data_IF_282575799885
#
_entry.id   IF_282575799885
#
_cell.length_a   1.000
_cell.length_b   1.000
_cell.length_c   1.000
_cell.angle_alpha   90.00
_cell.angle_beta   90.00
_cell.angle_gamma   90.00
#
_symmetry.space_group_name_H-M   'P 1'
#
loop_
_entity.id
_entity.type
_entity.pdbx_description
1 polymer ?
#
# COMPACT_ATOMS: atom_id res chain seq x y z
N UNK A 1 -0.42 11.25 11.23
CA UNK A 1 -1.70 10.18 10.97
C UNK A 1 -0.61 9.38 11.72
N UNK A 2 -0.77 7.72 11.96
CA UNK A 2 -0.98 6.53 12.75
C UNK A 2 0.35 5.97 11.62
N UNK A 3 1.23 5.49 12.19
CA UNK A 3 2.24 5.15 10.86
C UNK A 3 3.10 3.77 11.56
N UNK A 4 3.00 2.77 11.51
CA UNK A 4 3.48 1.43 11.81
C UNK A 4 4.25 0.25 10.79
N UNK A 5 4.85 -0.12 11.06
CA UNK A 5 5.66 -1.92 10.08
C UNK A 5 5.54 -2.77 10.67
N UNK A 6 5.39 -4.02 10.43
CA UNK A 6 5.53 -5.02 10.63
C UNK A 6 6.53 -6.12 9.54
N UNK A 7 7.01 -7.51 9.71
CA UNK A 7 7.31 -8.29 8.92
C UNK A 7 6.35 -9.86 9.08
N UNK A 8 6.23 -9.99 7.96
CA UNK A 8 5.28 -11.37 7.93
C UNK A 8 6.38 -12.31 7.45
N UNK A 9 8.05 -12.83 7.98
CA UNK A 9 8.72 -13.30 7.03
C UNK A 9 8.86 -14.74 7.55
N UNK A 10 7.93 -15.70 8.57
CA UNK A 10 8.29 -17.17 8.68
C UNK A 10 7.97 -18.16 7.64
N UNK A 11 8.42 -18.73 7.87
CA UNK A 11 8.27 -19.94 6.86
C UNK A 11 6.78 -20.29 6.35
N UNK A 12 5.95 -20.12 7.26
CA UNK A 12 4.80 -20.14 6.55
C UNK A 12 3.79 -19.11 5.89
N UNK A 13 4.97 -17.51 6.36
CA UNK A 13 3.55 -16.73 5.93
C UNK A 13 3.77 -16.66 4.23
N UNK A 14 2.55 -15.67 3.88
CA UNK A 14 2.16 -15.54 2.47
C UNK A 14 3.55 -14.93 1.63
N UNK A 15 4.00 -15.73 0.50
CA UNK A 15 5.19 -15.42 -0.16
C UNK A 15 4.30 -14.94 -1.59
N UNK A 16 4.43 -13.42 -2.10
CA UNK A 16 3.97 -12.32 -2.81
C UNK A 16 5.00 -13.25 -4.17
N UNK A 17 4.45 -13.54 -5.12
CA UNK A 17 4.75 -13.97 -6.77
C UNK A 17 4.46 -13.42 -7.47
N UNK A 18 4.93 -12.78 -8.72
CA UNK A 18 5.26 -11.85 -9.55
C UNK A 18 6.14 -12.67 -10.96
N UNK A 19 5.32 -12.51 -11.87
CA UNK A 19 3.82 -12.59 -12.31
C UNK A 19 2.83 -13.63 -11.68
N UNK A 20 2.05 -13.01 -11.51
CA UNK A 20 0.86 -13.65 -10.41
C UNK A 20 -0.50 -13.73 -11.33
N UNK A 21 -1.18 -14.95 -11.23
CA UNK A 21 -2.47 -14.88 -11.80
C UNK A 21 -3.81 -15.98 -10.93
N UNK A 22 -4.98 -15.17 -10.78
CA UNK A 22 -5.84 -15.89 -10.12
C UNK A 22 -5.98 -17.23 -10.58
N UNK A 23 -6.15 -18.22 -10.01
CA UNK A 23 -6.31 -19.69 -10.54
C UNK A 23 -7.59 -19.85 -10.39
N UNK A 24 -8.36 -19.00 -9.91
CA UNK A 24 -9.62 -19.22 -9.51
C UNK A 24 -10.77 -17.94 -10.25
N UNK A 25 -10.72 -17.08 -10.87
CA UNK A 25 -11.37 -16.12 -11.32
C UNK A 25 -10.91 -16.51 -13.13
N UNK A 26 -12.20 -16.69 -13.34
CA UNK A 26 -12.52 -16.88 -14.81
C UNK A 26 -12.39 -15.73 -15.69
N UNK A 27 -12.20 -14.20 -15.23
CA UNK A 27 -11.89 -13.09 -15.81
C UNK A 27 -10.55 -13.20 -16.17
N UNK A 28 -9.67 -13.83 -15.79
CA UNK A 28 -8.42 -13.71 -15.65
C UNK A 28 -7.47 -12.35 -14.82
N UNK A 29 -8.01 -12.42 -13.81
CA UNK A 29 -6.96 -11.35 -12.72
C UNK A 29 -5.78 -11.92 -12.57
N UNK A 30 -4.79 -10.69 -12.85
CA UNK A 30 -3.20 -11.40 -13.33
C UNK A 30 -2.46 -10.16 -12.87
N UNK A 31 -1.18 -10.36 -12.72
CA UNK A 31 -0.30 -9.26 -12.83
C UNK A 31 -0.77 -8.73 -14.31
N UNK A 32 -0.31 -7.28 -13.81
CA UNK A 32 -0.18 -6.42 -14.98
C UNK A 32 1.07 -5.46 -15.08
N UNK A 33 2.11 -5.57 -15.50
CA UNK A 33 3.40 -4.93 -15.72
C UNK A 33 2.81 -3.20 -15.91
N UNK A 34 2.28 -2.33 -15.04
CA UNK A 34 2.04 -1.04 -15.29
C UNK A 34 3.54 -0.43 -15.96
N UNK A 35 4.84 -0.92 -15.76
CA UNK A 35 5.89 0.13 -16.17
C UNK A 35 6.08 0.14 -17.37
N UNK A 36 5.51 -1.24 -18.23
CA UNK A 36 5.81 -1.38 -19.81
C UNK A 36 4.61 -0.52 -20.54
N UNK A 37 3.72 -0.74 -19.78
CA UNK A 37 2.44 0.46 -20.61
C UNK A 37 1.71 1.03 -18.99
N UNK A 38 1.78 2.65 -18.57
CA UNK A 38 1.19 2.98 -17.60
C UNK A 38 -0.56 3.11 -18.34
N UNK A 39 -1.16 3.05 -19.21
CA UNK A 39 -2.32 2.73 -19.64
C UNK A 39 -3.23 1.71 -19.55
N UNK A 40 -2.50 0.61 -19.18
CA UNK A 40 -2.91 -0.81 -18.95
C UNK A 40 -3.96 -0.85 -17.71
N UNK A 41 -4.03 0.47 -17.17
CA UNK A 41 -5.09 0.70 -15.68
C UNK A 41 -6.58 -0.04 -16.03
N UNK A 42 -7.01 0.44 -17.18
CA UNK A 42 -8.41 -0.24 -17.44
C UNK A 42 -8.37 -1.44 -17.48
N UNK A 43 -7.64 -2.31 -17.12
CA UNK A 43 -7.48 -4.27 -17.03
C UNK A 43 -7.30 -4.30 -15.19
N UNK A 44 -7.66 -2.76 -14.35
CA UNK A 44 -7.71 -2.91 -12.96
C UNK A 44 -8.77 -2.52 -12.39
N UNK A 45 -10.04 -3.22 -12.22
CA UNK A 45 -11.37 -2.62 -12.30
C UNK A 45 -11.03 -1.95 -10.58
N UNK A 46 -10.64 -1.83 -10.01
CA UNK A 46 -10.35 -1.48 -8.50
C UNK A 46 -9.39 -0.53 -8.74
N UNK A 47 -8.42 -0.24 -9.73
CA UNK A 47 -8.22 1.74 -10.06
C UNK A 47 -9.40 2.41 -11.22
N UNK A 48 -10.05 2.03 -11.61
CA UNK A 48 -11.36 2.40 -12.41
C UNK A 48 -12.32 2.49 -11.24
N UNK A 49 -12.58 2.00 -10.42
CA UNK A 49 -13.01 2.58 -9.35
C UNK A 49 -13.10 3.48 -8.34
N UNK A 50 -11.46 3.41 -8.38
CA UNK A 50 -10.96 4.34 -7.67
C UNK A 50 -10.15 5.17 -7.57
N UNK A 51 -10.42 6.05 -7.99
CA UNK A 51 -9.74 7.56 -9.13
C UNK A 51 -8.00 7.67 -8.79
N UNK A 52 -8.25 7.86 -6.69
CA UNK A 52 -7.38 8.20 -6.41
C UNK A 52 -5.99 6.77 -6.49
N UNK A 53 -6.61 5.85 -6.41
CA UNK A 53 -5.49 4.61 -6.19
C UNK A 53 -5.13 4.83 -7.54
N UNK A 54 -5.53 5.06 -8.75
CA UNK A 54 -5.46 4.63 -10.05
C UNK A 54 -4.21 5.76 -10.05
N UNK A 55 -4.15 7.21 -9.81
CA UNK A 55 -3.68 8.19 -9.74
C UNK A 55 -2.22 7.56 -9.12
N UNK A 56 -2.21 6.90 -7.55
CA UNK A 56 -0.93 6.46 -6.88
C UNK A 56 -0.52 5.27 -7.79
N UNK A 57 -0.99 4.45 -8.41
CA UNK A 57 -0.44 3.33 -9.49
C UNK A 57 0.04 3.86 -10.95
N UNK A 58 -0.07 4.72 -10.45
CA UNK A 58 0.51 5.57 -12.39
C UNK A 58 1.80 6.29 -11.44
N UNK A 59 1.43 7.27 -10.31
CA UNK A 59 2.70 7.58 -9.90
C UNK A 59 4.04 6.69 -9.59
N UNK A 60 3.83 5.65 -8.77
CA UNK A 60 4.19 4.56 -8.36
C UNK A 60 4.91 3.33 -9.31
N UNK A 61 4.37 3.80 -10.47
CA UNK A 61 4.66 2.83 -12.07
C UNK A 61 5.62 3.52 -12.85
N UNK A 62 5.75 4.79 -12.19
CA UNK A 62 6.42 5.90 -13.24
C UNK A 62 7.91 5.41 -13.62
N UNK A 63 8.70 5.61 -15.21
CA UNK A 63 9.75 5.29 -15.35
C UNK A 63 10.95 5.65 -14.38
N UNK A 64 10.61 6.93 -13.33
CA UNK A 64 11.49 7.46 -12.35
C UNK A 64 11.15 6.96 -11.08
N UNK A 65 10.33 6.34 -10.59
CA UNK A 65 9.93 5.44 -9.53
C UNK A 65 10.83 4.62 -9.44
N UNK A 66 11.24 4.67 -7.53
CA UNK A 66 11.88 3.46 -7.29
C UNK A 66 11.57 2.44 -6.81
N UNK A 67 10.35 1.97 -7.12
CA UNK A 67 9.20 1.07 -6.79
C UNK A 67 8.51 0.72 -7.98
N UNK A 68 8.10 -0.30 -7.93
CA UNK A 68 6.83 -0.56 -8.61
C UNK A 68 5.36 -1.59 -8.24
N UNK A 69 4.43 -1.69 -8.56
CA UNK A 69 3.23 -2.27 -8.11
C UNK A 69 3.09 -3.82 -8.08
N UNK A 70 2.87 -4.93 -7.74
CA UNK A 70 2.14 -5.95 -8.08
C UNK A 70 0.73 -6.61 -8.00
N UNK A 71 -0.39 -5.67 -7.05
CA UNK A 71 -1.20 -6.02 -6.77
C UNK A 71 -1.60 -4.76 -5.84
N UNK A 72 -2.89 -4.63 -6.14
CA UNK A 72 -3.45 -3.64 -5.01
C UNK A 72 -5.08 -4.33 -4.96
N UNK A 73 -5.86 -3.16 -4.02
CA UNK A 73 -7.38 -3.56 -3.71
C UNK A 73 -7.89 -2.06 -2.87
N UNK A 74 -8.83 -1.62 -2.96
CA UNK A 74 -9.71 -1.00 -2.29
C UNK A 74 -10.97 -1.24 -1.63
N UNK A 75 -11.53 -0.89 -0.80
CA UNK A 75 -12.80 -1.54 -0.06
C UNK A 75 -13.17 -0.36 1.08
N UNK A 76 -14.51 -0.79 1.28
CA UNK A 76 -15.22 0.36 2.54
C UNK A 76 -14.70 -0.84 3.82
N UNK A 77 -14.50 -0.39 4.78
CA UNK A 77 -13.88 -1.82 6.33
C UNK A 77 -15.65 -1.96 6.91
N UNK A 78 -15.06 -3.22 6.94
CA UNK A 78 -16.74 -3.87 7.25
C UNK A 78 -16.08 -3.87 9.00
N UNK A 79 -17.29 -4.11 9.91
CA UNK A 79 -17.30 -3.74 11.18
C UNK A 79 -16.09 -4.31 12.03
N UNK A 80 -15.56 -5.27 11.98
CA UNK A 80 -14.51 -5.89 12.58
C UNK A 80 -13.12 -5.18 12.16
N UNK A 81 -12.74 -4.68 11.00
CA UNK A 81 -11.58 -3.91 10.66
C UNK A 81 -11.98 -2.74 11.06
N UNK A 82 -13.24 -1.66 11.26
CA UNK A 82 -13.51 -0.64 11.33
C UNK A 82 -13.56 -0.74 12.92
N UNK A 83 -13.77 -1.29 13.94
CA UNK A 83 -13.74 -1.33 15.35
C UNK A 83 -12.28 -1.09 15.99
N UNK A 84 -11.63 -2.15 15.19
CA UNK A 84 -10.13 -2.20 15.31
C UNK A 84 -9.11 -1.47 14.69
N UNK A 85 -9.24 -0.49 13.64
CA UNK A 85 -8.89 0.65 13.44
C UNK A 85 -9.24 1.95 14.25
N UNK A 86 -10.43 1.99 15.04
CA UNK A 86 -10.62 3.09 15.94
C UNK A 86 -9.77 3.22 17.14
N UNK A 87 -10.00 1.68 17.59
CA UNK A 87 -9.10 1.38 19.09
C UNK A 87 -7.49 1.79 18.71
N UNK A 88 -7.34 1.87 17.30
CA UNK A 88 -5.31 2.13 17.00
C UNK A 88 -5.44 3.75 16.69
N UNK A 89 -6.34 4.36 16.22
CA UNK A 89 -6.43 5.76 15.99
C UNK A 89 -6.43 6.75 17.60
N UNK A 90 -6.90 6.57 18.38
CA UNK A 90 -7.23 6.81 19.75
C UNK A 90 -8.43 6.56 20.05
N UNK A 91 -9.20 6.27 21.19
CA UNK A 91 -10.64 6.52 21.48
C UNK A 91 -10.76 7.96 22.29
N UNK A 92 -9.81 8.23 22.70
CA UNK A 92 -9.91 9.97 23.25
C UNK A 92 -10.14 11.24 22.40
N UNK A 93 -10.30 10.85 20.98
CA UNK A 93 -10.92 11.80 19.71
C UNK A 93 -12.21 12.02 19.78
N UNK A 94 -12.09 13.29 21.00
CA UNK A 94 -13.47 14.16 20.96
C UNK A 94 -14.25 14.47 20.17
N UNK A 95 -15.27 12.97 19.36
CA UNK A 95 -15.62 14.49 17.80
C UNK A 95 -15.84 12.93 17.02
N UNK A 96 -15.00 11.59 17.26
CA UNK A 96 -15.97 10.67 16.59
C UNK A 96 -17.48 10.75 16.61
N UNK A 97 -17.84 10.69 15.36
CA UNK A 97 -19.54 10.43 14.82
C UNK A 97 -19.90 9.05 15.18
N UNK A 98 -21.61 9.44 15.99
CA UNK A 98 -21.90 8.15 16.56
C UNK A 98 -21.74 6.82 15.69
N UNK A 99 -21.74 6.66 14.64
CA UNK A 99 -21.61 5.18 13.56
C UNK A 99 -20.56 6.09 12.18
N UNK A 100 -19.08 5.92 12.94
CA UNK A 100 -18.25 6.30 11.64
C UNK A 100 -18.51 5.18 10.94
N UNK A 101 -17.75 5.14 9.70
CA UNK A 101 -17.38 4.20 8.40
C UNK A 101 -15.99 4.26 8.33
N UNK A 102 -15.76 3.51 7.44
CA UNK A 102 -13.79 3.62 7.05
C UNK A 102 -13.75 2.56 5.72
N UNK A 103 -13.36 3.29 4.85
CA UNK A 103 -12.17 2.97 3.58
C UNK A 103 -10.66 2.52 3.32
N UNK A 104 -10.41 1.85 3.01
CA UNK A 104 -9.21 1.33 2.81
C UNK A 104 -8.53 0.64 1.42
N UNK A 105 -7.25 0.77 1.52
CA UNK A 105 -6.52 -0.01 0.62
C UNK A 105 -5.37 -1.00 0.52
N UNK A 106 -4.98 -1.55 -0.07
CA UNK A 106 -3.41 -2.07 -0.11
C UNK A 106 -2.46 -1.92 -1.72
N UNK A 107 -1.82 -1.83 -1.22
CA UNK A 107 -0.83 -1.67 -2.66
C UNK A 107 0.39 -2.69 -2.51
N UNK A 108 1.00 -3.65 -3.41
CA UNK A 108 2.01 -4.20 -3.08
C UNK A 108 3.53 -3.79 -3.59
N UNK A 109 3.88 -3.29 -3.26
CA UNK A 109 5.16 -2.62 -3.35
C UNK A 109 6.36 -3.54 -3.67
N UNK A 110 7.47 -3.15 -4.69
CA UNK A 110 8.80 -3.86 -5.08
C UNK A 110 9.76 -2.70 -5.06
N UNK A 111 10.87 -2.56 -4.58
CA UNK A 111 11.86 -2.34 -5.16
C UNK A 111 12.52 -2.84 -6.19
N UNK A 112 12.89 -1.65 -7.33
CA UNK A 112 13.74 -1.58 -8.11
C UNK A 112 15.22 -1.71 -8.15
N UNK A 113 15.19 -1.39 -7.42
CA UNK A 113 16.82 -1.59 -6.82
C UNK A 113 17.11 -3.19 -6.31
N UNK A 114 17.85 -3.52 -6.80
CA UNK A 114 17.90 -5.38 -6.87
C UNK A 114 18.75 -5.10 -5.63
N UNK A 115 19.79 -4.11 -5.11
CA UNK A 115 20.10 -4.21 -3.32
C UNK A 115 19.55 -4.29 -2.28
N UNK A 116 18.49 -3.05 -2.81
CA UNK A 116 17.29 -2.96 -1.78
C UNK A 116 16.53 -3.87 -1.40
N UNK A 117 15.83 -4.76 -2.74
CA UNK A 117 15.13 -5.81 -2.91
C UNK A 117 15.33 -7.12 -2.46
N UNK A 118 16.79 -7.45 -2.04
CA UNK A 118 17.23 -8.43 -1.52
C UNK A 118 17.52 -8.72 -0.19
N UNK A 119 17.40 -7.38 0.34
CA UNK A 119 17.97 -7.02 1.12
C UNK A 119 16.98 -6.60 2.37
N UNK A 120 16.63 -7.45 3.31
CA UNK A 120 15.49 -7.58 4.52
C UNK A 120 15.86 -6.30 5.41
N UNK A 121 17.46 -6.30 5.73
CA UNK A 121 18.29 -5.25 6.87
C UNK A 121 17.56 -3.61 5.93
N UNK A 122 18.17 -3.61 4.62
CA UNK A 122 18.33 -2.24 4.19
C UNK A 122 16.63 -1.99 3.84
N UNK A 123 15.65 -2.96 3.61
CA UNK A 123 14.19 -2.58 3.36
C UNK A 123 13.74 -1.63 5.03
N UNK A 124 14.00 -2.83 6.19
CA UNK A 124 14.18 -2.36 7.56
C UNK A 124 13.88 -0.68 7.69
N UNK A 125 15.44 -0.91 7.62
CA UNK A 125 16.41 0.42 8.06
C UNK A 125 15.24 1.81 6.74
N UNK A 126 14.79 1.37 5.62
CA UNK A 126 13.82 2.00 4.86
C UNK A 126 12.43 2.75 5.47
N UNK A 127 11.55 1.34 6.16
CA UNK A 127 10.81 1.12 6.35
C UNK A 127 10.71 2.12 7.89
N UNK A 128 11.94 1.94 8.48
CA UNK A 128 12.13 2.77 9.70
C UNK A 128 12.00 4.22 9.55
N UNK A 129 12.69 4.90 8.32
CA UNK A 129 12.38 6.03 8.15
C UNK A 129 11.05 6.67 7.39
N UNK A 130 10.52 5.50 6.80
CA UNK A 130 8.93 5.64 6.31
C UNK A 130 8.28 6.24 7.38
N UNK A 131 7.91 5.00 8.16
CA UNK A 131 7.10 5.11 9.65
C UNK A 131 6.95 6.66 10.12
N UNK A 132 8.40 7.06 10.47
CA UNK A 132 8.83 8.42 11.22
C UNK A 132 8.63 9.37 10.11
N UNK A 133 8.69 9.47 8.86
CA UNK A 133 8.06 10.29 8.03
C UNK A 133 6.36 10.40 7.95
N UNK A 134 5.91 9.48 7.88
CA UNK A 134 4.40 9.43 7.59
C UNK A 134 4.07 9.80 8.65
N UNK A 135 4.64 9.57 9.83
CA UNK A 135 3.79 10.22 11.24
C UNK A 135 3.67 11.42 11.19
N UNK A 136 4.40 12.22 10.58
CA UNK A 136 4.64 13.92 10.53
C UNK A 136 3.13 14.19 9.55
N UNK A 137 2.81 13.23 8.59
CA UNK A 137 1.69 13.73 7.85
C UNK A 137 0.54 14.16 8.86
N UNK A 138 -0.02 15.35 8.20
CA UNK A 138 -1.00 15.65 8.93
C UNK A 138 -2.80 15.18 8.67
N UNK A 139 -3.16 13.80 8.92
CA UNK A 139 -3.67 13.23 8.65
C UNK A 139 -4.18 12.32 9.85
N UNK A 140 -5.26 12.78 11.23
CA UNK A 140 -5.25 12.31 12.13
C UNK A 140 -6.20 11.04 12.32
N UNK A 141 -7.11 11.11 11.24
CA UNK A 141 -8.10 10.10 11.12
C UNK A 141 -7.88 8.96 10.31
N UNK A 142 -6.42 9.00 9.96
CA UNK A 142 -5.66 7.91 9.00
C UNK A 142 -4.87 6.77 9.86
N UNK A 143 -4.52 5.83 9.45
CA UNK A 143 -3.67 5.04 9.46
C UNK A 143 -2.95 4.64 8.36
N UNK A 144 -1.38 4.06 8.36
CA UNK A 144 -0.62 3.26 7.46
C UNK A 144 0.41 2.44 8.24
N UNK A 145 -0.02 1.45 7.60
CA UNK A 145 0.61 -0.18 7.88
C UNK A 145 1.65 -0.54 6.70
N UNK A 146 3.02 -1.04 6.59
CA UNK A 146 3.94 -1.22 6.02
C UNK A 146 3.81 -2.82 6.88
N UNK A 147 3.51 -3.68 6.22
CA UNK A 147 4.23 -5.07 5.90
C UNK A 147 4.98 -5.87 4.94
N UNK A 148 6.30 -6.11 5.60
CA UNK A 148 7.50 -6.83 5.04
C UNK A 148 7.23 -7.90 5.04
N UNK A 149 7.37 -8.64 3.46
CA UNK A 149 6.97 -9.92 3.11
C UNK A 149 8.05 -10.56 2.04
N UNK A 150 8.13 -12.16 2.13
CA UNK A 150 9.11 -12.86 1.19
C UNK A 150 8.14 -12.17 -0.41
N UNK A 151 9.15 -12.10 -1.17
CA UNK A 151 8.37 -11.82 -2.71
C UNK A 151 9.44 -13.13 -3.48
N UNK A 152 8.81 -13.44 -4.49
CA UNK A 152 9.09 -13.74 -5.76
C UNK A 152 9.19 -13.58 -7.18
N UNK A 153 10.30 -12.48 -8.06
CA UNK A 153 10.05 -12.03 -8.85
C UNK A 153 10.91 -13.46 -10.26
N UNK A 154 9.80 -13.13 -10.97
CA UNK A 154 10.49 -14.34 -12.35
C UNK A 154 9.66 -13.64 -13.96
N UNK A 155 9.86 -12.15 -13.96
CA UNK A 155 9.84 -11.25 -14.92
C UNK A 155 10.95 -11.65 -15.64
N UNK A 156 12.24 -11.22 -15.40
CA UNK A 156 13.42 -11.96 -16.78
C UNK A 156 14.00 -12.89 -15.85
N UNK A 157 13.95 -13.61 -14.90
CA UNK A 157 14.41 -14.93 -14.63
C UNK A 157 14.39 -14.87 -12.92
N UNK A 158 14.37 -15.81 -12.23
CA UNK A 158 13.54 -16.22 -10.48
C UNK A 158 14.27 -15.35 -9.87
N UNK A 159 14.03 -14.91 -9.36
CA UNK A 159 14.52 -13.56 -8.25
C UNK A 159 13.90 -13.87 -6.65
N UNK A 160 14.45 -14.29 -6.00
CA UNK A 160 13.80 -13.97 -4.32
C UNK A 160 14.44 -12.57 -3.64
N UNK A 161 13.69 -12.23 -2.69
CA UNK A 161 13.90 -10.42 -2.10
C UNK A 161 12.48 -10.24 -1.08
N UNK A 162 12.26 -9.18 -0.71
CA UNK A 162 11.08 -8.46 -0.09
C UNK A 162 10.37 -7.83 -0.48
N UNK A 163 8.92 -7.84 -0.62
CA UNK A 163 8.03 -6.55 -1.05
C UNK A 163 7.37 -6.30 0.20
N UNK A 164 6.89 -4.92 0.17
CA UNK A 164 6.17 -4.15 0.84
C UNK A 164 4.87 -4.08 0.69
N UNK A 165 3.62 -4.75 1.47
CA UNK A 165 2.26 -4.57 1.31
C UNK A 165 1.88 -3.31 1.99
N UNK A 166 1.65 -2.39 1.51
CA UNK A 166 1.49 -0.79 1.61
C UNK A 166 -0.31 -0.58 2.29
N UNK A 167 -0.68 -0.85 3.54
CA UNK A 167 -2.19 -0.31 3.79
C UNK A 167 -2.16 1.05 4.18
N UNK A 168 -2.92 1.74 3.61
CA UNK A 168 -3.54 3.35 3.75
C UNK A 168 -5.18 2.98 3.94
N UNK A 169 -5.46 2.99 5.33
CA UNK A 169 -7.18 3.21 5.98
C UNK A 169 -7.44 4.57 6.58
N UNK A 170 -8.32 4.66 6.21
CA UNK A 170 -9.03 6.08 7.24
C UNK A 170 -10.81 5.84 7.48
N UNK A 171 -10.99 6.74 8.62
CA UNK A 171 -12.28 6.79 9.23
C UNK A 171 -12.68 8.16 8.76
N UNK A 172 -14.67 8.15 8.71
CA UNK A 172 -15.35 9.27 8.46
C UNK A 172 -16.62 9.21 9.01
N UNK A 173 -17.48 9.89 9.25
CA UNK A 173 -19.25 10.26 9.63
C UNK A 173 -19.45 9.26 8.72
N UNK A 174 -19.08 9.12 7.70
CA UNK A 174 -19.75 8.48 6.11
C UNK A 174 -19.08 8.15 5.36
N UNK A 175 -19.22 7.53 4.55
CA UNK A 175 -18.73 6.45 3.69
C UNK A 175 -17.48 7.71 2.49
N UNK A 176 -18.29 8.96 2.07
CA UNK A 176 -17.99 9.63 1.15
C UNK A 176 -16.58 10.21 1.54
N UNK A 177 -16.57 10.95 3.50
CA UNK A 177 -16.14 11.52 3.82
C UNK A 177 -14.28 10.67 4.22
N UNK A 178 -14.75 9.39 4.53
CA UNK A 178 -14.06 8.29 5.04
C UNK A 178 -12.98 8.23 3.71
N UNK A 179 -13.86 8.11 2.03
CA UNK A 179 -13.39 7.84 1.36
C UNK A 179 -12.41 8.92 1.04
N UNK A 180 -12.59 10.28 0.90
CA UNK A 180 -11.56 11.61 1.04
C UNK A 180 -10.65 11.68 1.77
N UNK A 181 -10.58 10.95 3.01
CA UNK A 181 -9.61 11.60 4.03
C UNK A 181 -8.48 10.35 3.45
N UNK A 182 -9.00 8.82 2.96
CA UNK A 182 -8.28 7.58 2.60
C UNK A 182 -7.20 8.73 1.33
N UNK A 183 -8.29 9.34 -0.11
CA UNK A 183 -7.41 9.67 -0.81
C UNK A 183 -6.68 10.75 -0.56
N UNK A 184 -6.70 11.41 0.92
CA UNK A 184 -6.08 12.11 0.59
C UNK A 184 -4.35 12.12 1.60
N UNK A 185 -4.18 11.05 2.48
CA UNK A 185 -3.68 9.96 3.36
C UNK A 185 -2.89 9.44 1.93
N UNK A 186 -3.56 8.74 1.06
CA UNK A 186 -2.64 7.74 -0.07
C UNK A 186 -1.87 8.65 -0.85
N UNK A 187 -2.70 9.84 -1.31
CA UNK A 187 -1.89 10.81 -2.18
C UNK A 187 -0.56 11.50 -1.24
N UNK A 188 -0.76 11.58 0.08
CA UNK A 188 0.72 12.14 0.77
C UNK A 188 1.59 10.95 0.52
N UNK A 189 0.96 10.07 1.36
CA UNK A 189 1.83 8.53 1.30
C UNK A 189 2.73 8.25 -0.05
N UNK A 190 2.19 8.50 -1.21
CA UNK A 190 2.95 8.29 -2.44
C UNK A 190 3.92 9.25 -2.37
N UNK A 191 3.46 10.51 -2.45
CA UNK A 191 4.42 11.45 -2.56
C UNK A 191 6.01 11.40 -1.62
N UNK A 192 5.33 10.74 -0.96
CA UNK A 192 6.76 10.57 0.46
C UNK A 192 7.11 8.82 -0.09
N UNK A 193 6.89 8.39 -0.51
CA UNK A 193 7.48 7.23 -1.42
C UNK A 193 8.23 7.15 -2.52
N UNK A 194 7.65 8.44 -3.50
CA UNK A 194 8.43 9.17 -4.27
C UNK A 194 10.01 10.47 -4.19
N UNK A 195 9.81 10.68 -2.72
CA UNK A 195 11.04 11.41 -2.22
C UNK A 195 12.20 10.76 -2.66
N UNK A 196 13.04 11.74 -3.15
CA UNK A 196 14.08 11.33 -4.01
C UNK A 196 14.94 11.50 -2.44
N UNK A 197 14.65 11.98 -1.43
CA UNK A 197 15.58 11.90 0.04
C UNK A 197 15.34 10.60 0.67
N UNK A 198 14.36 9.69 0.31
CA UNK A 198 14.17 8.66 0.53
C UNK A 198 15.66 7.54 0.70
N UNK A 199 16.16 7.48 -0.49
CA UNK A 199 17.18 7.30 -0.57
C UNK A 199 18.80 7.74 -0.37
N UNK A 200 18.99 9.02 0.22
CA UNK A 200 19.74 9.77 0.85
C UNK A 200 19.75 9.55 2.57
N UNK A 201 21.02 8.95 2.91
CA UNK A 201 21.18 8.97 4.24
C UNK A 201 22.30 10.12 4.75
#
# INVERSE_FOLDING_TARGET
MLAEWSAECTADDPILVVPWSDPSDPSGMRFVDLRENPYDLDHLPEAERNPPLMQALRSLNAPRSLLFTAKCDAWSLDSDELEALILNLDPDLDGHPDNPTGFASYIDLLWRDRQIFISFHQQQQLLDRLTRRAAALDHPEAALDFVLRPALIDLTGPQEGFAISLYVKAIGPDLDTAWHRWAAALDDVVSLLRSKDLLLA
#
